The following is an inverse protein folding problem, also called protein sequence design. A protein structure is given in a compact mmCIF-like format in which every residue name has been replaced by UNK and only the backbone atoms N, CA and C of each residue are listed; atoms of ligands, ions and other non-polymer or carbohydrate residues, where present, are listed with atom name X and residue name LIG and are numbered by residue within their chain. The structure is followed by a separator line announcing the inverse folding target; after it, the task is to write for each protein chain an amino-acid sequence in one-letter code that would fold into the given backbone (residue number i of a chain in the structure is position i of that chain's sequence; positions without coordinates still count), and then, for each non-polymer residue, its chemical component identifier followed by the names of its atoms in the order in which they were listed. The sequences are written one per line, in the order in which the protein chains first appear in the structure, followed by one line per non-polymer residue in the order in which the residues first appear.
data_IF_620014875720
#
_entry.id   IF_620014875720
#
_cell.length_a   1.000
_cell.length_b   1.000
_cell.length_c   1.000
_cell.angle_alpha   90.00
_cell.angle_beta   90.00
_cell.angle_gamma   90.00
#
_symmetry.space_group_name_H-M   'P 1'
#
loop_
_entity.id
_entity.type
_entity.pdbx_description
1 polymer ?
#
# COMPACT_ATOMS: atom_id res chain seq x y z
N UNK A 1 -16.11 0.95 8.72
CA UNK A 1 -15.57 2.41 10.02
C UNK A 1 -14.04 2.72 10.23
N UNK A 2 -13.85 3.57 9.55
CA UNK A 2 -12.22 3.53 9.71
C UNK A 2 -11.80 4.61 10.35
N UNK A 3 -11.47 4.12 11.84
CA UNK A 3 -11.05 5.32 12.74
C UNK A 3 -9.79 6.07 12.25
N UNK A 4 -9.32 7.35 12.55
CA UNK A 4 -8.27 7.74 12.39
C UNK A 4 -7.07 7.51 13.45
N UNK A 5 -6.41 8.18 13.22
CA UNK A 5 -5.06 7.93 14.36
C UNK A 5 -5.39 8.93 15.57
N UNK A 6 -6.09 10.05 15.34
CA UNK A 6 -6.48 11.31 16.53
C UNK A 6 -7.64 10.05 16.97
N UNK A 7 -8.55 10.15 16.54
CA UNK A 7 -9.70 9.66 17.20
C UNK A 7 -9.02 8.14 17.97
N UNK A 8 -8.32 6.83 17.90
CA UNK A 8 -8.06 5.89 18.27
C UNK A 8 -6.77 6.79 19.41
N UNK A 9 -6.56 7.55 19.92
CA UNK A 9 -5.74 8.17 20.13
C UNK A 9 -6.50 8.70 21.79
N UNK A 10 -7.60 9.27 21.06
CA UNK A 10 -8.03 10.10 22.34
C UNK A 10 -9.47 8.62 22.78
N UNK A 11 -9.62 8.26 22.34
CA UNK A 11 -9.85 6.54 23.09
C UNK A 11 -8.94 5.85 24.02
N UNK A 12 -7.85 5.95 23.45
CA UNK A 12 -6.85 5.17 24.51
C UNK A 12 -6.17 5.97 25.65
N UNK A 13 -6.70 7.22 25.60
CA UNK A 13 -6.57 8.21 26.73
C UNK A 13 -8.29 7.85 27.37
N UNK A 14 -9.33 7.97 27.03
CA UNK A 14 -10.16 7.52 27.33
C UNK A 14 -10.22 5.45 28.21
N UNK A 15 -9.98 4.79 27.66
CA UNK A 15 -9.99 3.64 28.32
C UNK A 15 -9.03 3.72 29.43
N UNK A 16 -8.23 4.55 29.89
CA UNK A 16 -7.67 4.54 31.37
C UNK A 16 -8.12 5.59 32.32
N UNK A 17 -8.98 7.02 31.94
CA UNK A 17 -9.85 7.28 32.99
C UNK A 17 -10.25 6.63 33.78
N UNK A 18 -10.19 6.43 35.33
CA UNK A 18 -11.35 6.29 36.27
C UNK A 18 -12.60 7.01 36.01
N UNK A 19 -13.94 5.86 35.92
CA UNK A 19 -15.25 6.24 36.19
C UNK A 19 -16.02 6.19 37.16
N UNK A 20 -16.57 7.59 37.24
CA UNK A 20 -17.52 8.24 38.36
C UNK A 20 -18.95 8.15 38.20
N UNK A 21 -19.91 7.22 37.33
CA UNK A 21 -20.80 7.13 36.92
C UNK A 21 -21.82 7.63 36.61
N UNK A 22 -21.24 8.51 35.36
CA UNK A 22 -21.61 9.32 34.05
C UNK A 22 -22.07 8.51 33.01
N UNK A 23 -22.98 9.65 31.91
CA UNK A 23 -23.13 9.04 30.46
C UNK A 23 -21.51 8.65 29.77
N UNK A 24 -20.55 9.30 30.12
CA UNK A 24 -19.47 8.90 29.49
C UNK A 24 -18.54 7.94 30.37
N UNK A 25 -19.59 7.60 31.26
CA UNK A 25 -18.65 6.52 32.14
C UNK A 25 -19.46 5.08 31.39
N UNK A 26 -20.82 5.04 31.04
CA UNK A 26 -21.37 4.09 30.22
C UNK A 26 -20.76 3.92 28.78
N UNK A 27 -20.50 4.61 27.95
CA UNK A 27 -19.21 4.59 27.02
C UNK A 27 -17.95 4.47 27.02
N UNK A 28 -17.51 4.68 28.28
CA UNK A 28 -16.10 3.79 28.11
C UNK A 28 -16.39 2.33 28.80
N UNK A 29 -17.26 2.33 29.85
CA UNK A 29 -17.81 1.02 29.61
C UNK A 29 -17.78 -0.02 28.57
N UNK A 30 -18.66 0.40 27.65
CA UNK A 30 -18.96 -0.29 26.15
C UNK A 30 -17.72 -0.46 25.56
N UNK A 31 -16.64 0.76 25.67
CA UNK A 31 -15.47 0.71 25.04
C UNK A 31 -14.08 0.12 25.71
N UNK A 32 -14.44 -0.36 26.82
CA UNK A 32 -14.04 -1.49 27.73
C UNK A 32 -14.45 -2.95 27.49
N UNK A 33 -15.44 -2.89 27.23
CA UNK A 33 -16.04 -4.18 27.05
C UNK A 33 -15.44 -4.63 25.34
N UNK A 34 -14.42 -4.33 25.10
CA UNK A 34 -14.05 -4.80 23.12
C UNK A 34 -12.97 -4.98 23.82
N UNK A 35 -12.67 -6.51 23.20
CA UNK A 35 -11.17 -7.29 23.71
C UNK A 35 -9.94 -6.03 23.03
N UNK A 36 -9.13 -6.07 24.06
CA UNK A 36 -7.61 -5.59 24.41
C UNK A 36 -7.32 -5.38 22.95
N UNK A 37 -7.12 -6.90 22.77
CA UNK A 37 -6.22 -7.36 21.48
C UNK A 37 -6.26 -6.48 20.56
N UNK A 38 -8.04 -6.17 20.13
CA UNK A 38 -8.43 -5.85 18.64
C UNK A 38 -8.43 -4.70 18.39
N UNK A 39 -8.26 -3.28 20.03
CA UNK A 39 -8.48 -2.15 20.01
C UNK A 39 -6.66 -2.12 19.79
N UNK A 40 -5.22 -2.46 20.27
CA UNK A 40 -4.51 -2.38 20.05
C UNK A 40 -3.79 -2.84 18.71
N UNK A 41 -4.56 -4.04 17.79
CA UNK A 41 -4.33 -4.32 16.60
C UNK A 41 -4.78 -2.91 15.63
N UNK A 42 -6.00 -2.63 15.64
CA UNK A 42 -6.55 -1.66 14.97
C UNK A 42 -5.99 -0.18 15.11
N UNK A 43 -5.42 -0.32 16.40
CA UNK A 43 -5.06 1.60 16.56
C UNK A 43 -3.34 1.33 15.89
N UNK A 44 -2.27 -0.11 16.39
CA UNK A 44 -1.08 -0.74 15.31
C UNK A 44 -1.02 0.16 14.05
N UNK A 45 -2.29 -0.43 13.12
CA UNK A 45 -2.70 -0.38 12.02
C UNK A 45 -2.50 1.09 11.66
N UNK A 46 -3.62 1.77 12.39
CA UNK A 46 -3.65 3.21 12.01
C UNK A 46 -2.32 4.10 11.90
N UNK A 47 -1.26 3.59 13.16
CA UNK A 47 -0.01 3.97 12.80
C UNK A 47 0.80 3.63 11.29
N UNK A 48 0.74 2.32 11.02
CA UNK A 48 1.09 1.93 10.03
C UNK A 48 1.17 2.95 8.85
N UNK A 49 -0.68 3.27 8.54
CA UNK A 49 -1.21 4.25 7.48
C UNK A 49 -0.44 5.73 7.59
N UNK A 50 0.13 5.90 8.85
CA UNK A 50 1.16 7.24 9.02
C UNK A 50 2.00 7.07 9.08
N UNK A 51 2.77 5.92 9.02
CA UNK A 51 4.61 5.90 8.49
C UNK A 51 4.69 6.01 10.47
N UNK A 52 4.52 5.69 11.13
CA UNK A 52 4.92 6.14 12.77
C UNK A 52 4.86 4.87 13.46
N UNK A 53 6.02 4.09 12.40
CA UNK A 53 6.37 2.44 12.69
C UNK A 53 6.66 2.39 14.57
N UNK A 54 7.58 3.41 15.21
CA UNK A 54 7.66 2.86 15.79
C UNK A 54 6.41 2.72 17.63
N UNK A 55 5.20 3.93 16.95
CA UNK A 55 4.50 4.27 17.75
C UNK A 55 2.95 2.35 17.44
N UNK A 56 3.35 2.25 16.23
CA UNK A 56 2.71 0.75 15.73
C UNK A 56 3.04 -0.22 16.77
N UNK A 57 4.80 -0.23 16.65
CA UNK A 57 5.38 -1.73 17.31
C UNK A 57 4.73 -1.75 19.21
N UNK A 58 4.82 -0.27 19.99
CA UNK A 58 4.15 -0.50 20.77
C UNK A 58 2.80 -0.94 21.25
N UNK A 59 2.12 -0.20 20.11
CA UNK A 59 0.78 -1.10 19.98
C UNK A 59 0.61 -2.23 19.91
N UNK A 60 1.57 -2.80 19.13
CA UNK A 60 1.61 -4.65 18.68
C UNK A 60 2.26 -5.34 19.78
N UNK A 61 3.19 -4.75 20.41
CA UNK A 61 3.57 -5.44 22.10
C UNK A 61 2.93 -5.88 22.85
N UNK A 62 1.12 -5.28 23.20
CA UNK A 62 0.50 -5.45 23.84
C UNK A 62 -0.50 -6.31 23.65
N UNK A 63 -0.48 -6.72 22.09
CA UNK A 63 -1.39 -8.15 21.98
C UNK A 63 -0.98 -9.47 22.64
N UNK A 64 -1.96 -9.95 22.60
CA UNK A 64 -1.53 -11.56 23.29
C UNK A 64 -0.43 -12.24 22.75
N UNK A 65 -0.07 -13.45 23.03
CA UNK A 65 1.17 -14.17 22.69
C UNK A 65 0.25 -14.67 21.59
N UNK A 66 -0.42 -15.36 21.82
CA UNK A 66 -1.11 -16.29 19.98
C UNK A 66 -1.64 -15.12 19.34
N UNK A 67 -1.85 -13.73 19.45
CA UNK A 67 -3.04 -13.20 18.85
C UNK A 67 -2.95 -13.10 17.37
N UNK A 68 -3.70 -13.89 16.42
CA UNK A 68 -3.13 -14.09 15.13
C UNK A 68 -3.73 -12.50 14.43
N UNK A 69 -3.08 -11.72 14.00
CA UNK A 69 -3.27 -10.68 12.77
C UNK A 69 -4.03 -11.15 11.96
N UNK A 70 -5.27 -10.22 12.04
CA UNK A 70 -6.52 -10.09 11.07
C UNK A 70 -6.26 -9.93 9.60
N UNK A 71 -6.34 -11.35 8.32
CA UNK A 71 -5.79 -11.31 7.26
C UNK A 71 -7.48 -11.58 6.78
N UNK A 72 -7.73 -10.64 5.97
CA UNK A 72 -9.12 -10.94 5.10
C UNK A 72 -8.82 -12.45 3.99
N UNK A 73 -9.83 -13.65 4.02
CA UNK A 73 -9.68 -14.62 3.21
C UNK A 73 -9.66 -13.96 2.03
N UNK A 74 -8.41 -14.10 1.50
CA UNK A 74 -8.09 -13.96 -0.32
C UNK A 74 -8.51 -14.96 -1.01
N UNK A 75 -10.11 -14.91 -1.29
CA UNK A 75 -10.80 -15.54 -2.31
C UNK A 75 -10.24 -15.14 -3.53
N UNK A 76 -9.30 -16.27 -4.39
CA UNK A 76 -8.88 -15.85 -5.49
C UNK A 76 -10.27 -16.04 -6.19
N UNK A 77 -10.82 -14.89 -7.60
CA UNK A 77 -11.58 -15.01 -8.02
C UNK A 77 -11.61 -15.91 -9.19
N UNK A 78 -11.74 -16.86 -8.96
CA UNK A 78 -11.33 -17.82 -10.44
C UNK A 78 -12.58 -18.70 -10.05
N UNK A 79 -13.31 -19.05 -10.89
CA UNK A 79 -14.58 -19.87 -10.66
C UNK A 79 -14.03 -21.23 -10.98
N UNK A 80 -12.79 -22.02 -10.37
CA UNK A 80 -12.76 -23.33 -10.49
C UNK A 80 -11.86 -23.46 -9.35
N UNK A 81 -12.66 -24.62 -8.43
CA UNK A 81 -11.96 -25.00 -7.01
C UNK A 81 -12.57 -24.71 -6.01
N UNK A 82 -13.47 -25.48 -5.11
CA UNK A 82 -13.82 -25.48 -4.15
C UNK A 82 -12.61 -25.54 -3.01
N UNK A 83 -12.11 -24.84 -2.62
CA UNK A 83 -11.52 -24.55 -1.38
C UNK A 83 -10.58 -23.84 -1.35
N UNK A 84 -11.19 -22.62 -0.67
CA UNK A 84 -10.41 -21.57 -0.25
C UNK A 84 -9.32 -22.09 0.41
N UNK A 85 -8.45 -21.40 -0.30
CA UNK A 85 -7.11 -21.36 0.95
C UNK A 85 -6.33 -20.12 1.15
N UNK A 86 -7.17 -19.42 2.56
CA UNK A 86 -6.89 -18.51 3.44
C UNK A 86 -5.47 -18.81 3.62
N UNK A 87 -4.41 -18.66 2.63
CA UNK A 87 -3.42 -18.67 2.59
C UNK A 87 -2.50 -17.51 2.24
N UNK A 88 -2.78 -17.08 1.01
CA UNK A 88 -1.93 -16.64 0.33
C UNK A 88 -1.71 -15.01 1.15
N UNK A 89 -2.47 -14.28 2.18
CA UNK A 89 -2.49 -13.21 2.95
C UNK A 89 -1.40 -13.98 4.16
N UNK A 90 -1.39 -14.66 4.50
CA UNK A 90 -0.24 -15.15 5.69
C UNK A 90 0.95 -15.41 4.67
N UNK A 91 1.53 -15.14 3.31
CA UNK A 91 2.45 -14.90 2.40
C UNK A 91 2.65 -14.00 2.10
N UNK A 92 2.61 -13.04 2.39
CA UNK A 92 2.60 -11.46 1.93
C UNK A 92 4.38 -11.70 2.00
N UNK A 93 4.66 -10.68 1.47
CA UNK A 93 5.95 -9.85 1.75
C UNK A 93 6.22 -8.80 0.40
N UNK A 94 5.78 -7.91 1.84
CA UNK A 94 5.99 -6.51 1.10
C UNK A 94 7.21 -5.76 0.55
N UNK A 95 7.99 -6.38 1.24
CA UNK A 95 9.36 -5.68 0.62
C UNK A 95 9.85 -6.54 -1.05
N UNK A 96 8.97 -7.25 -1.53
CA UNK A 96 9.86 -7.73 -3.02
C UNK A 96 9.47 -6.61 -4.02
N UNK A 97 10.16 -6.45 -5.11
CA UNK A 97 10.31 -6.15 -6.50
C UNK A 97 9.17 -6.29 -7.14
N UNK A 98 8.01 -5.89 -7.48
CA UNK A 98 7.44 -6.58 -8.60
C UNK A 98 7.26 -6.15 -10.12
N UNK A 99 7.53 -6.08 -10.56
CA UNK A 99 7.32 -5.64 -11.95
C UNK A 99 5.74 -5.49 -12.69
N UNK A 100 5.07 -6.58 -12.57
CA UNK A 100 3.92 -6.80 -12.61
C UNK A 100 3.06 -7.10 -11.51
N UNK A 101 1.97 -6.21 -11.58
CA UNK A 101 1.21 -5.92 -10.18
C UNK A 101 0.06 -7.73 -10.14
N UNK A 102 0.06 -8.02 -11.02
CA UNK A 102 -0.85 -9.84 -11.50
C UNK A 102 0.38 -10.32 -11.86
N UNK A 103 0.40 -11.62 -12.05
CA UNK A 103 -0.71 -12.00 -10.41
C UNK A 103 0.49 -11.79 -9.48
N UNK A 104 -0.54 -11.57 -8.12
CA UNK A 104 0.03 -11.40 -6.84
C UNK A 104 1.16 -12.49 -6.39
N UNK A 105 2.53 -11.97 -5.61
CA UNK A 105 3.55 -12.91 -5.43
C UNK A 105 3.14 -13.17 -4.07
N UNK A 106 2.88 -14.52 -3.70
CA UNK A 106 3.06 -14.97 -2.28
C UNK A 106 3.95 -15.73 -2.11
N UNK A 107 4.74 -15.75 -1.15
CA UNK A 107 5.58 -17.01 -0.38
C UNK A 107 4.97 -18.36 -0.41
N UNK A 108 5.82 -19.46 -0.26
CA UNK A 108 5.62 -20.71 -0.48
C UNK A 108 6.24 -21.24 1.00
N UNK A 109 4.79 -21.62 2.11
CA UNK A 109 5.36 -21.78 3.55
C UNK A 109 5.54 -20.61 4.47
N UNK A 110 5.59 -20.94 5.70
CA UNK A 110 4.65 -20.05 6.40
C UNK A 110 6.18 -19.00 7.53
N UNK A 111 6.39 -18.59 6.58
CA UNK A 111 7.40 -17.18 6.23
C UNK A 111 7.13 -15.92 5.76
N UNK A 112 5.65 -15.64 5.35
CA UNK A 112 5.08 -14.47 5.61
C UNK A 112 5.23 -13.79 7.12
N UNK A 113 5.06 -11.71 6.53
CA UNK A 113 5.65 -11.09 7.47
C UNK A 113 4.14 -10.57 7.96
N UNK A 114 3.88 -10.23 9.36
CA UNK A 114 3.24 -9.38 9.94
C UNK A 114 2.93 -8.34 10.07
N UNK A 115 2.08 -7.38 10.50
CA UNK A 115 2.24 -6.26 10.91
C UNK A 115 3.05 -5.65 11.89
N UNK A 116 3.39 -6.57 12.67
CA UNK A 116 4.70 -6.31 13.86
C UNK A 116 6.03 -6.25 13.06
N UNK A 117 6.37 -7.06 12.58
CA UNK A 117 7.58 -7.09 11.90
C UNK A 117 7.73 -7.13 10.66
N UNK A 118 6.56 -6.49 10.39
CA UNK A 118 6.77 -5.09 8.81
C UNK A 118 7.14 -4.43 9.33
N UNK A 119 6.47 -2.94 10.80
CA UNK A 119 6.83 -2.22 11.26
C UNK A 119 7.75 -2.16 12.23
N UNK A 120 8.07 -3.83 12.37
CA UNK A 120 10.14 -3.26 13.09
C UNK A 120 10.74 -3.00 11.97
N UNK A 121 10.83 -3.49 10.85
CA UNK A 121 11.67 -3.44 9.04
C UNK A 121 11.60 -2.11 8.92
N UNK A 122 10.59 -1.61 8.77
CA UNK A 122 10.16 -0.25 8.28
C UNK A 122 11.09 0.50 9.02
N UNK A 123 10.87 0.79 10.14
CA UNK A 123 11.32 0.99 11.19
C UNK A 123 13.14 0.90 11.50
N UNK A 124 13.33 -0.25 11.39
CA UNK A 124 14.48 -0.54 10.91
C UNK A 124 15.47 0.62 9.90
N UNK A 125 14.83 0.02 9.01
CA UNK A 125 15.01 0.93 7.36
C UNK A 125 14.87 1.99 7.29
N UNK A 126 14.34 3.12 8.13
CA UNK A 126 14.18 4.76 8.36
C UNK A 126 15.06 4.72 9.17
N UNK A 127 15.86 4.06 10.50
CA UNK A 127 17.07 4.48 10.67
C UNK A 127 18.23 4.27 10.02
N UNK A 128 18.22 3.54 9.07
CA UNK A 128 19.40 3.08 8.29
C UNK A 128 19.61 4.48 7.29
N UNK A 129 18.70 4.83 6.89
CA UNK A 129 18.56 6.10 5.71
C UNK A 129 19.28 6.91 6.46
N UNK A 130 19.07 7.29 7.66
CA UNK A 130 20.06 8.07 8.19
C UNK A 130 21.65 7.56 8.11
N UNK A 131 21.94 6.63 9.18
CA UNK A 131 23.13 5.75 10.16
C UNK A 131 23.68 5.32 8.92
N UNK A 132 23.61 4.52 7.66
CA UNK A 132 24.16 4.38 6.55
C UNK A 132 23.99 5.24 5.47
N UNK A 133 24.57 6.65 4.98
CA UNK A 133 24.19 7.27 3.80
C UNK A 133 25.04 6.24 2.70
N UNK A 134 26.03 5.52 2.93
CA UNK A 134 26.08 4.82 1.85
C UNK A 134 25.68 3.73 1.30
N UNK A 135 24.57 3.42 1.67
CA UNK A 135 23.19 2.26 1.37
C UNK A 135 22.15 3.25 1.12
N UNK A 136 21.73 4.15 1.35
CA UNK A 136 20.77 5.01 2.30
C UNK A 136 19.77 4.76 0.81
N UNK A 137 20.34 5.00 -0.48
CA UNK A 137 19.52 4.98 -1.96
C UNK A 137 18.38 3.36 -2.04
N UNK A 138 19.13 2.19 -1.43
CA UNK A 138 18.94 0.88 -1.27
C UNK A 138 17.65 0.63 -0.32
N UNK A 139 17.74 1.71 0.99
CA UNK A 139 17.08 1.59 1.70
C UNK A 139 15.57 2.52 1.45
N UNK A 140 15.95 3.48 1.05
CA UNK A 140 14.33 4.50 0.60
C UNK A 140 13.86 2.70 -0.55
N UNK A 141 14.55 2.65 -1.66
CA UNK A 141 13.87 1.54 -2.52
C UNK A 141 13.41 0.22 -1.76
N UNK A 142 13.66 0.01 -0.83
CA UNK A 142 13.59 -0.86 -0.09
C UNK A 142 11.66 -0.52 0.52
N UNK A 143 11.87 0.43 1.68
CA UNK A 143 10.77 1.10 2.11
C UNK A 143 9.75 1.21 1.17
N UNK A 144 10.11 2.15 0.26
CA UNK A 144 8.86 2.25 -1.70
C UNK A 144 8.66 1.05 -1.77
N UNK A 145 9.56 0.37 -1.98
CA UNK A 145 8.66 -1.35 -1.92
C UNK A 145 7.86 -1.63 -1.41
N UNK A 146 7.69 -1.29 0.25
CA UNK A 146 6.73 -1.66 0.86
C UNK A 146 5.66 -0.91 1.37
N UNK A 147 6.01 0.04 0.85
CA UNK A 147 4.96 0.96 0.81
C UNK A 147 3.65 0.46 -0.16
N UNK A 148 4.39 0.26 -1.60
CA UNK A 148 3.79 0.16 -2.95
C UNK A 148 2.85 -0.77 -2.93
N UNK A 149 3.26 -2.12 -1.93
CA UNK A 149 2.74 -3.74 -1.53
C UNK A 149 2.06 -3.40 -0.83
N UNK A 150 1.77 -2.40 0.64
CA UNK A 150 0.34 -2.26 0.63
C UNK A 150 -0.88 -1.49 0.26
N UNK A 151 -0.74 -1.10 -0.90
CA UNK A 151 -1.29 -0.55 -1.64
C UNK A 151 -2.98 -1.40 -2.50
N UNK A 152 -4.02 -1.46 -3.14
CA UNK A 152 -4.79 -2.08 -3.20
C UNK A 152 -4.11 -2.80 -4.37
N UNK A 153 -3.46 -2.23 -5.27
CA UNK A 153 -2.69 -3.28 -6.40
C UNK A 153 -1.37 -4.43 -5.76
N UNK A 154 -1.34 -4.30 -4.54
CA UNK A 154 -0.42 -4.97 -4.27
C UNK A 154 -0.12 -6.11 -3.12
N UNK A 155 0.25 -7.00 -2.83
CA UNK A 155 0.65 -8.58 -2.08
C UNK A 155 0.10 -8.14 -0.24
N UNK A 156 0.05 -6.94 -0.23
CA UNK A 156 0.57 -6.96 1.38
C UNK A 156 -0.69 -5.94 1.71
N UNK A 157 -1.61 -5.63 1.08
CA UNK A 157 -2.77 -4.72 0.93
C UNK A 157 -3.03 -4.74 2.46
N UNK A 158 -3.93 -5.97 3.20
CA UNK A 158 -4.22 -6.10 4.29
C UNK A 158 -3.13 -5.61 5.67
N UNK A 159 -2.43 -5.13 5.43
CA UNK A 159 -1.32 -4.82 6.48
C UNK A 159 -1.64 -3.06 6.96
N UNK A 160 -2.61 -2.72 5.70
CA UNK A 160 -2.80 -1.35 6.19
C UNK A 160 -4.63 -1.70 6.23
N UNK A 161 -4.99 -2.36 4.71
CA UNK A 161 -6.53 -2.31 4.99
C UNK A 161 -7.01 -3.18 5.53
N UNK A 162 -8.57 -3.22 6.36
CA UNK A 162 -9.18 -4.84 6.90
C UNK A 162 -9.98 -4.92 5.18
N UNK A 163 -11.05 -4.39 4.76
CA UNK A 163 -11.86 -4.46 3.84
C UNK A 163 -11.60 -4.07 2.29
N UNK A 164 -11.69 -4.65 1.55
CA UNK A 164 -11.14 -3.95 0.09
C UNK A 164 -12.00 -3.53 -0.24
N UNK A 165 -13.65 -3.12 0.35
CA UNK A 165 -14.63 -2.61 -0.21
C UNK A 165 -15.20 -1.48 0.69
N UNK A 166 -14.55 -1.26 1.38
CA UNK A 166 -14.62 -0.12 2.54
C UNK A 166 -14.79 1.07 1.83
N UNK A 167 -14.16 1.32 0.68
CA UNK A 167 -14.11 2.61 0.26
C UNK A 167 -14.79 3.34 -0.80
N UNK A 168 -16.38 3.21 -0.61
CA UNK A 168 -16.98 4.18 -1.17
C UNK A 168 -17.63 4.98 -0.36
N UNK A 169 -16.77 5.18 0.86
CA UNK A 169 -17.42 6.63 1.81
C UNK A 169 -15.75 7.76 1.79
N UNK A 170 -16.38 8.62 1.20
CA UNK A 170 -14.88 10.14 1.29
C UNK A 170 -14.85 10.76 2.16
N UNK A 171 -15.57 10.42 3.53
CA UNK A 171 -15.29 10.85 4.94
C UNK A 171 -13.98 10.29 5.43
N UNK A 172 -13.61 9.37 5.00
CA UNK A 172 -12.45 8.57 5.51
C UNK A 172 -10.44 9.24 4.92
N UNK A 173 -10.93 10.33 4.09
CA UNK A 173 -9.72 11.08 3.75
C UNK A 173 -8.96 11.37 4.85
N UNK A 174 -8.10 10.81 4.72
CA UNK A 174 -6.31 11.38 5.05
C UNK A 174 -5.17 10.59 4.97
N UNK A 175 -4.08 10.79 4.15
CA UNK A 175 -2.66 10.04 4.07
C UNK A 175 -3.42 8.38 3.69
N UNK A 176 -3.85 7.48 3.92
CA UNK A 176 -4.31 6.45 3.59
C UNK A 176 -4.42 6.59 2.16
N UNK A 177 -5.63 6.84 1.45
CA UNK A 177 -6.20 6.80 0.01
C UNK A 177 -4.04 7.33 -0.73
N UNK A 178 -3.70 8.44 -0.35
CA UNK A 178 -2.49 8.44 -1.09
C UNK A 178 -1.66 7.20 -1.44
N UNK A 179 -1.37 6.52 0.02
CA UNK A 179 -0.85 4.87 -0.56
C UNK A 179 -1.43 4.09 -0.99
N UNK A 180 -2.47 3.91 -0.54
CA UNK A 180 -3.30 2.93 -0.71
C UNK A 180 -4.14 2.97 -2.13
N UNK A 181 -4.65 4.22 -3.08
CA UNK A 181 -4.97 3.92 -4.39
C UNK A 181 -3.82 5.01 -4.90
N UNK A 182 -3.04 5.90 -4.47
CA UNK A 182 -2.14 6.52 -5.40
C UNK A 182 -0.51 6.21 -5.39
N UNK A 183 -0.13 5.78 -4.27
CA UNK A 183 1.02 5.54 -4.30
C UNK A 183 2.27 6.39 -4.11
N UNK A 184 1.86 7.08 -3.80
CA UNK A 184 2.15 8.43 -3.68
C UNK A 184 3.62 8.58 -2.17
N UNK A 185 3.62 8.24 -1.24
CA UNK A 185 5.30 7.98 -1.01
C UNK A 185 5.89 7.15 -0.87
N UNK A 186 5.33 5.74 -2.04
CA UNK A 186 6.33 4.90 -2.61
C UNK A 186 6.62 5.91 -3.66
N UNK A 187 6.09 6.81 -4.15
CA UNK A 187 7.19 7.36 -5.29
C UNK A 187 7.71 8.15 -5.24
N UNK A 188 7.62 8.99 -3.86
CA UNK A 188 8.26 9.95 -3.40
C UNK A 188 10.16 9.73 -2.75
N UNK A 189 9.53 8.01 -2.21
CA UNK A 189 10.73 7.58 -2.31
C UNK A 189 11.74 6.75 -3.04
N UNK A 190 11.16 5.91 -4.05
CA UNK A 190 11.34 5.69 -5.55
C UNK A 190 12.32 6.58 -5.98
N UNK A 191 11.81 8.28 -5.62
CA UNK A 191 12.62 9.52 -6.32
C UNK A 191 13.54 9.87 -5.37
N UNK A 192 13.75 9.55 -4.30
CA UNK A 192 14.85 9.77 -3.36
C UNK A 192 16.11 8.51 -3.26
N UNK A 193 15.34 7.28 -3.68
CA UNK A 193 16.51 6.70 -4.07
C UNK A 193 16.66 6.38 -5.27
N UNK A 194 16.29 7.26 -5.95
CA UNK A 194 16.86 7.35 -7.36
C UNK A 194 17.81 8.77 -7.49
N UNK A 195 17.51 9.56 -6.67
CA UNK A 195 18.33 10.85 -6.76
C UNK A 195 19.86 10.51 -5.80
N UNK A 196 20.12 9.54 -4.87
CA UNK A 196 21.08 9.13 -4.01
C UNK A 196 21.97 7.92 -4.95
N UNK A 197 21.69 7.04 -5.89
CA UNK A 197 22.02 6.43 -6.50
C UNK A 197 23.18 6.85 -7.55
N UNK A 198 23.79 6.45 -8.17
CA UNK A 198 24.62 6.96 -9.56
C UNK A 198 24.61 5.63 -10.15
N UNK A 199 24.00 4.31 -10.29
CA UNK A 199 24.26 3.50 -11.16
C UNK A 199 23.10 3.39 -11.74
N UNK A 200 23.42 3.69 -13.59
CA UNK A 200 22.37 3.54 -14.38
C UNK A 200 21.06 2.81 -14.34
N UNK A 201 21.37 1.05 -14.14
CA UNK A 201 20.38 0.40 -13.87
C UNK A 201 19.61 0.31 -13.03
N UNK A 202 20.21 0.90 -11.53
CA UNK A 202 19.43 1.10 -10.49
C UNK A 202 18.40 1.75 -11.10
N UNK A 203 18.65 3.34 -11.63
CA UNK A 203 18.17 4.56 -11.64
C UNK A 203 16.78 4.20 -12.45
N UNK A 204 16.85 3.41 -13.52
CA UNK A 204 16.02 2.84 -14.27
C UNK A 204 14.94 2.10 -13.11
N UNK A 205 15.46 0.81 -12.95
CA UNK A 205 14.70 0.22 -12.05
C UNK A 205 13.78 1.33 -10.66
N UNK A 206 14.19 2.19 -10.58
CA UNK A 206 13.34 3.20 -9.66
C UNK A 206 12.60 4.28 -10.51
N UNK A 207 12.84 4.86 -11.79
CA UNK A 207 12.27 5.42 -12.95
C UNK A 207 11.06 4.28 -13.04
N UNK A 208 11.05 3.45 -13.39
CA UNK A 208 10.12 2.43 -13.99
C UNK A 208 8.91 2.56 -12.68
N UNK A 209 9.35 1.97 -11.51
CA UNK A 209 8.75 2.52 -10.79
C UNK A 209 7.92 3.16 -9.91
N UNK A 210 8.64 4.57 -10.21
CA UNK A 210 8.06 6.26 -9.99
C UNK A 210 6.95 6.01 -11.52
N UNK A 211 7.17 5.24 -12.46
CA UNK A 211 6.10 5.35 -13.83
C UNK A 211 5.25 4.84 -13.47
N UNK A 212 5.27 3.94 -12.53
CA UNK A 212 3.69 2.51 -12.03
C UNK A 212 3.06 3.52 -11.13
N UNK A 213 3.89 4.54 -10.23
CA UNK A 213 3.14 4.90 -9.32
C UNK A 213 1.88 5.74 -9.85
N UNK A 214 2.57 6.64 -11.04
CA UNK A 214 1.71 7.40 -11.51
C UNK A 214 0.72 6.87 -12.40
N UNK A 215 1.06 6.12 -12.94
CA UNK A 215 0.22 5.37 -13.49
C UNK A 215 -1.37 4.87 -12.72
N UNK A 216 -0.93 5.23 -11.26
CA UNK A 216 -2.05 4.70 -10.30
C UNK A 216 -2.53 5.74 -10.39
N UNK A 217 -2.46 7.20 -10.43
CA UNK A 217 -3.20 8.11 -10.55
C UNK A 217 -3.80 8.39 -11.50
N UNK A 218 -3.53 7.90 -12.94
CA UNK A 218 -4.03 7.70 -14.33
C UNK A 218 -5.12 6.92 -13.92
N UNK A 219 -4.98 5.88 -13.28
CA UNK A 219 -6.32 5.19 -13.31
C UNK A 219 -7.34 5.17 -12.18
N UNK A 220 -7.28 6.23 -11.50
CA UNK A 220 -8.33 6.95 -10.65
C UNK A 220 -8.65 7.80 -11.42
N UNK A 221 -8.12 8.38 -11.89
CA UNK A 221 -8.19 9.89 -12.72
C UNK A 221 -9.50 9.12 -13.61
N UNK A 222 -8.95 8.46 -14.38
CA UNK A 222 -9.97 7.17 -15.79
C UNK A 222 -11.12 6.70 -14.83
N UNK A 223 -11.48 6.19 -14.07
CA UNK A 223 -12.37 5.47 -13.10
C UNK A 223 -13.41 7.05 -12.61
N UNK A 224 -12.68 7.78 -12.30
CA UNK A 224 -14.15 8.90 -12.41
C UNK A 224 -14.19 9.80 -13.47
N UNK A 225 -13.68 9.80 -14.68
CA UNK A 225 -14.17 10.44 -15.99
C UNK A 225 -15.73 10.43 -15.72
N UNK A 226 -16.74 11.58 -15.92
CA UNK A 226 -18.31 11.17 -16.00
C UNK A 226 -18.32 10.75 -17.71
N UNK A 227 -19.07 9.98 -17.77
CA UNK A 227 -19.47 9.14 -19.22
C UNK A 227 -20.78 10.29 -19.55
N UNK A 228 -20.06 10.54 -20.83
CA UNK A 228 -21.67 10.96 -21.66
C UNK A 228 -22.78 10.37 -21.29
N UNK A 229 -23.98 10.86 -21.33
CA UNK A 229 -24.76 9.89 -22.05
C UNK A 229 -25.11 10.34 -23.01
N UNK A 230 -24.59 9.72 -24.02
CA UNK A 230 -24.74 8.96 -25.39
C UNK A 230 -25.68 8.52 -25.83
N UNK A 231 -26.56 8.25 -26.57
CA UNK A 231 -27.42 6.86 -26.90
C UNK A 231 -26.13 6.14 -27.38
N UNK A 232 -24.76 6.37 -27.62
CA UNK A 232 -24.12 5.27 -28.22
C UNK A 232 -22.76 5.17 -27.62
N UNK A 233 -22.76 3.94 -26.71
CA UNK A 233 -21.84 3.22 -25.89
C UNK A 233 -20.98 2.98 -25.90
N UNK A 234 -20.30 2.71 -27.48
CA UNK A 234 -19.24 2.38 -28.21
C UNK A 234 -18.38 3.34 -28.17
N UNK A 235 -18.85 4.01 -28.70
CA UNK A 235 -18.65 5.94 -29.23
C UNK A 235 -18.09 6.88 -27.84
N UNK A 236 -18.57 6.36 -26.71
CA UNK A 236 -18.34 6.90 -25.21
C UNK A 236 -16.85 5.68 -24.60
N UNK A 237 -17.36 4.93 -24.99
CA UNK A 237 -16.44 4.05 -24.80
C UNK A 237 -14.62 4.16 -24.77
N UNK A 238 -14.93 4.03 -26.40
CA UNK A 238 -13.76 4.67 -27.37
C UNK A 238 -13.28 5.87 -26.63
N UNK A 239 -14.04 6.68 -26.69
CA UNK A 239 -13.52 8.32 -26.53
C UNK A 239 -13.16 8.37 -25.28
N UNK A 240 -13.59 7.49 -23.89
CA UNK A 240 -12.61 7.37 -22.89
C UNK A 240 -11.50 7.00 -22.57
N UNK A 241 -11.19 5.77 -23.86
CA UNK A 241 -10.16 4.60 -23.97
C UNK A 241 -9.39 6.04 -24.65
N UNK A 242 -9.20 6.59 -25.33
CA UNK A 242 -8.76 7.65 -26.14
C UNK A 242 -7.73 8.56 -25.00
N UNK A 243 -8.72 9.10 -23.99
CA UNK A 243 -8.31 9.36 -22.65
C UNK A 243 -7.23 9.04 -22.13
N UNK A 244 -7.92 7.89 -21.63
CA UNK A 244 -6.97 6.98 -21.19
C UNK A 244 -5.28 7.02 -21.77
N UNK A 245 -5.59 6.64 -22.95
CA UNK A 245 -4.23 6.48 -23.58
C UNK A 245 -3.39 7.78 -23.95
N UNK A 246 -4.04 8.58 -23.50
CA UNK A 246 -3.57 10.39 -23.63
C UNK A 246 -3.23 10.40 -22.36
N UNK A 247 -3.90 10.49 -20.99
CA UNK A 247 -2.92 10.45 -19.97
C UNK A 247 -1.79 8.99 -19.64
N UNK A 248 -1.92 8.50 -20.30
CA UNK A 248 -0.75 6.74 -20.10
C UNK A 248 0.29 7.79 -20.82
N UNK A 249 0.23 8.14 -21.93
CA UNK A 249 1.33 9.26 -23.10
C UNK A 249 1.83 9.99 -22.29
N UNK A 250 1.23 10.96 -21.40
CA UNK A 250 1.72 12.00 -20.77
C UNK A 250 2.49 11.65 -19.46
N UNK A 251 2.69 10.29 -18.87
CA UNK A 251 2.98 9.84 -17.97
C UNK A 251 4.62 10.36 -17.92
N UNK A 252 5.39 11.15 -18.12
CA UNK A 252 7.03 11.90 -18.37
C UNK A 252 7.86 10.81 -17.69
N UNK A 253 7.81 9.79 -17.00
CA UNK A 253 8.57 8.88 -16.47
C UNK A 253 8.47 7.45 -17.41
N UNK A 254 7.95 7.18 -18.29
CA UNK A 254 7.97 6.56 -19.12
C UNK A 254 8.81 7.26 -20.36
N UNK A 255 8.71 8.20 -20.90
CA UNK A 255 9.58 9.23 -21.67
C UNK A 255 11.25 9.24 -20.78
N UNK A 256 11.25 8.86 -19.95
CA UNK A 256 12.25 9.26 -19.23
C UNK A 256 12.60 8.02 -18.99
N UNK A 257 12.21 7.03 -18.91
CA UNK A 257 12.53 5.39 -19.16
C UNK A 257 13.33 5.40 -19.87
N UNK A 258 13.09 5.99 -21.29
CA UNK A 258 13.91 5.34 -22.38
C UNK A 258 15.12 5.91 -22.64
N UNK A 259 15.93 7.11 -21.62
CA UNK A 259 17.20 6.78 -21.62
C UNK A 259 17.48 5.91 -21.30
N UNK A 260 17.65 4.83 -20.52
CA UNK A 260 18.01 4.07 -20.09
C UNK A 260 17.75 2.42 -21.09
N UNK A 261 17.61 3.23 -22.08
CA UNK A 261 17.41 1.63 -23.14
C UNK A 261 18.52 0.56 -23.27
N UNK A 262 19.70 0.78 -22.83
CA UNK A 262 20.53 0.24 -22.54
C UNK A 262 20.81 -0.94 -21.22
N UNK A 263 20.18 -0.18 -20.46
CA UNK A 263 20.46 -0.90 -19.36
C UNK A 263 19.59 -2.82 -18.84
N UNK A 264 19.59 -3.65 -17.80
CA UNK A 264 18.78 -4.53 -17.84
C UNK A 264 17.69 -4.45 -17.73
N UNK A 265 17.03 -3.29 -16.31
CA UNK A 265 16.13 -3.03 -15.75
C UNK A 265 14.84 -2.55 -16.94
N UNK A 266 15.54 -1.86 -18.00
CA UNK A 266 14.63 -0.95 -18.46
C UNK A 266 14.67 -2.48 -19.95
N UNK A 267 14.83 -3.21 -20.22
CA UNK A 267 14.94 -4.18 -21.33
C UNK A 267 13.67 -5.46 -20.34
N UNK A 268 13.96 -5.71 -19.00
CA UNK A 268 12.61 -6.14 -17.81
C UNK A 268 11.39 -5.49 -18.23
N UNK A 269 11.29 -4.17 -17.46
CA UNK A 269 10.46 -3.49 -17.74
C UNK A 269 9.54 -3.26 -19.15
N UNK A 270 10.32 -3.24 -19.94
CA UNK A 270 9.57 -3.15 -21.11
C UNK A 270 9.07 -4.69 -21.61
N UNK A 271 9.41 -5.92 -21.40
CA UNK A 271 9.15 -7.10 -21.66
C UNK A 271 8.00 -7.72 -20.57
N UNK A 272 8.21 -7.24 -19.22
CA UNK A 272 6.98 -7.73 -18.30
C UNK A 272 5.88 -6.22 -18.24
N UNK A 273 5.63 -5.73 -19.08
CA UNK A 273 4.74 -4.72 -19.04
C UNK A 273 3.66 -4.10 -20.32
N UNK A 274 2.76 -5.69 -21.01
CA UNK A 274 2.67 -5.22 -21.86
C UNK A 274 2.14 -3.70 -22.54
N UNK A 275 1.91 -3.03 -21.20
CA UNK A 275 1.29 -1.82 -21.30
C UNK A 275 2.21 -0.82 -21.82
N UNK A 276 3.45 -1.07 -21.13
CA UNK A 276 4.67 0.31 -21.40
C UNK A 276 5.37 -0.57 -22.97
N UNK A 277 5.12 -1.61 -23.35
CA UNK A 277 5.58 -1.78 -24.87
C UNK A 277 4.52 -0.90 -25.66
N UNK A 278 3.48 -0.79 -25.06
CA UNK A 278 2.38 0.17 -26.01
C UNK A 278 2.86 1.78 -25.99
N UNK A 279 3.06 2.25 -24.91
CA UNK A 279 3.59 3.31 -24.71
C UNK A 279 5.08 3.66 -24.58
N UNK A 280 5.81 3.04 -25.02
CA UNK A 280 6.83 3.48 -25.65
C UNK A 280 7.56 3.40 -27.06
#
# INVERSE_FOLDING_TARGET
MMLSEKILQQLAVLKQKKTAGTLQDFLIAGLNSSKADDFYELQGTAYLRSHKYEKAIQCFNKLSKNFKFWTNDIGEWDNKIEKFKIIGAYYANPFIETYKDYPKKYLRKNNGINKKTFAQEMLRLQKLTVSDSKNSAIYYYQMANAVYQTGEFGNAWHFISYDSKVFKHPEFSYNYNNDYKLAATAKDWYAKARSLNNDQNFKAKCTYMIAKCEQKKILVAYNNLTWTDTDNYEKDMANQFAKFKQMMNDNAYYKELKQYSKTQAYKTAVNECSYLKDFL
#
